data_IF_996210127840
#
_entry.id   IF_996210127840
#
_cell.length_a   1.000
_cell.length_b   1.000
_cell.length_c   1.000
_cell.angle_alpha   90.00
_cell.angle_beta   90.00
_cell.angle_gamma   90.00
#
_symmetry.space_group_name_H-M   'P 1'
#
loop_
_entity.id
_entity.type
_entity.pdbx_description
1 polymer ?
#
# COMPACT_ATOMS: atom_id res chain seq x y z
N UNK A 1 -1.49 -2.01 13.31
CA UNK A 1 -1.31 -2.97 12.33
C UNK A 1 -2.98 -3.55 11.98
N UNK A 2 -3.83 -2.94 11.41
CA UNK A 2 -4.97 -3.44 11.38
C UNK A 2 -5.07 -4.59 10.42
N UNK A 3 -5.29 -5.61 10.87
CA UNK A 3 -4.96 -7.02 9.83
C UNK A 3 -5.82 -7.00 8.68
N UNK A 4 -7.35 -6.05 8.63
CA UNK A 4 -7.88 -5.68 7.46
C UNK A 4 -7.36 -4.93 6.30
N UNK A 5 -6.39 -3.95 6.81
CA UNK A 5 -5.50 -3.07 5.60
C UNK A 5 -4.65 -4.10 5.01
N UNK A 6 -3.81 -4.90 5.79
CA UNK A 6 -3.23 -5.92 5.40
C UNK A 6 -3.65 -7.25 3.92
N UNK A 7 -4.99 -7.20 4.55
CA UNK A 7 -5.40 -8.03 3.74
C UNK A 7 -6.01 -7.29 2.15
N UNK A 8 -6.42 -5.94 2.70
CA UNK A 8 -6.69 -5.17 1.17
C UNK A 8 -5.67 -4.96 0.40
N UNK A 9 -4.20 -4.98 0.94
CA UNK A 9 -3.41 -4.25 0.74
C UNK A 9 -2.39 -5.72 -0.46
N UNK A 10 -2.68 -6.61 0.16
CA UNK A 10 -2.39 -8.05 -0.85
C UNK A 10 -3.77 -7.97 -1.62
N UNK A 11 -4.32 -8.02 -1.60
CA UNK A 11 -6.22 -8.09 -2.71
C UNK A 11 -6.00 -7.05 -3.72
N UNK A 12 -5.80 -6.15 -3.11
CA UNK A 12 -6.08 -5.03 -4.45
C UNK A 12 -4.70 -3.45 -3.39
N UNK A 13 -3.97 -4.24 -3.82
CA UNK A 13 -2.53 -3.77 -3.53
C UNK A 13 -2.81 -1.60 -3.43
N UNK A 14 -3.22 -1.04 -4.72
CA UNK A 14 -3.18 0.44 -4.61
C UNK A 14 -4.20 1.01 -3.54
N UNK A 15 -5.56 -0.49 -3.31
CA UNK A 15 -6.60 0.51 -2.16
C UNK A 15 -6.03 0.29 -1.17
N UNK A 16 -5.25 -0.73 -0.47
CA UNK A 16 -3.96 -0.79 0.49
C UNK A 16 -3.48 0.97 0.82
N UNK A 17 -2.88 0.97 -0.22
CA UNK A 17 -2.28 2.15 0.01
C UNK A 17 -2.92 3.66 0.06
N UNK A 18 -3.88 3.87 -0.72
CA UNK A 18 -5.07 4.87 -0.55
C UNK A 18 -5.53 5.05 0.85
N UNK A 19 -6.02 4.22 1.50
CA UNK A 19 -6.52 3.77 2.65
C UNK A 19 -5.17 4.71 4.09
N UNK A 20 -3.98 4.65 3.58
CA UNK A 20 -3.51 5.25 4.29
C UNK A 20 -2.38 6.15 3.79
N UNK A 21 -1.92 6.63 2.41
CA UNK A 21 -1.54 7.62 2.03
C UNK A 21 -2.40 8.92 1.29
N UNK A 22 -3.75 8.31 0.95
CA UNK A 22 -4.40 9.09 -0.10
C UNK A 22 -4.40 8.88 -1.48
N UNK A 23 -4.83 10.02 -1.98
CA UNK A 23 -4.42 10.03 -3.38
C UNK A 23 -3.17 10.86 -3.76
N UNK A 24 -1.91 10.47 -2.92
CA UNK A 24 -0.51 10.48 -2.80
C UNK A 24 0.46 10.21 -4.00
N UNK A 25 1.58 10.48 -4.48
CA UNK A 25 2.41 9.84 -4.89
C UNK A 25 2.56 8.39 -4.65
N UNK A 26 2.39 7.94 -3.38
CA UNK A 26 2.30 6.53 -2.90
C UNK A 26 1.37 5.57 -3.89
N UNK A 27 -0.07 6.03 -3.74
CA UNK A 27 -0.58 5.61 -4.59
C UNK A 27 -0.59 5.26 -5.50
N UNK A 28 -0.08 6.39 -6.70
CA UNK A 28 0.15 6.50 -8.28
C UNK A 28 1.26 5.66 -8.58
N UNK A 29 2.36 5.10 -7.44
CA UNK A 29 3.71 4.86 -7.78
C UNK A 29 2.95 2.95 -7.71
N UNK A 30 2.24 2.99 -6.46
CA UNK A 30 1.49 1.23 -6.47
C UNK A 30 0.71 0.89 -7.67
N UNK A 31 -0.12 1.65 -8.30
CA UNK A 31 -0.50 1.64 -9.50
C UNK A 31 0.37 1.08 -10.13
N UNK A 32 0.83 2.19 -10.67
CA UNK A 32 2.20 1.50 -11.97
C UNK A 32 2.98 0.12 -11.52
N UNK A 33 3.58 0.32 -10.64
CA UNK A 33 3.96 -1.17 -10.21
C UNK A 33 3.16 -2.18 -10.33
N UNK A 34 1.52 -2.30 -9.59
CA UNK A 34 0.93 -3.11 -9.69
C UNK A 34 0.46 -3.60 -11.45
N UNK A 35 0.61 -2.58 -12.11
CA UNK A 35 0.39 -2.72 -13.95
C UNK A 35 1.26 -3.58 -14.28
N UNK A 36 3.04 -3.07 -14.17
CA UNK A 36 4.28 -3.59 -14.70
C UNK A 36 4.23 -5.12 -13.42
N UNK A 37 4.11 -5.39 -12.27
CA UNK A 37 4.05 -6.52 -11.92
C UNK A 37 3.03 -6.33 -10.39
N UNK A 38 1.82 -7.83 -10.70
CA UNK A 38 1.47 -8.10 -9.16
C UNK A 38 2.00 -7.70 -7.70
N UNK A 39 3.43 -8.61 -8.00
CA UNK A 39 3.91 -8.79 -6.88
C UNK A 39 4.97 -6.63 -6.32
N UNK A 40 5.19 -6.60 -7.24
CA UNK A 40 6.16 -5.22 -6.89
C UNK A 40 5.27 -4.33 -6.01
N UNK A 41 3.64 -4.03 -6.81
CA UNK A 41 3.12 -3.57 -6.08
C UNK A 41 2.46 -4.08 -4.68
N UNK A 42 2.37 -5.46 -4.34
CA UNK A 42 2.20 -5.60 -3.47
C UNK A 42 3.13 -5.51 -2.19
N UNK A 43 4.61 -5.40 -2.24
CA UNK A 43 5.88 -5.64 -1.32
C UNK A 43 5.63 -3.73 -1.52
N UNK A 44 5.84 -2.83 -2.13
CA UNK A 44 5.31 -1.54 -2.12
C UNK A 44 3.83 -1.12 -0.97
N UNK A 45 3.11 -1.89 -1.36
CA UNK A 45 1.94 -1.42 -0.42
C UNK A 45 1.89 -2.27 1.00
N UNK A 46 2.80 -3.30 1.52
CA UNK A 46 3.30 -3.62 2.82
C UNK A 46 3.98 -2.73 3.57
N UNK A 47 5.54 -2.06 2.40
CA UNK A 47 6.12 -1.23 2.84
C UNK A 47 5.91 0.10 3.35
N UNK A 48 4.89 0.27 2.72
CA UNK A 48 3.81 2.12 3.19
C UNK A 48 3.08 1.73 4.58
N UNK A 49 2.37 0.18 4.63
CA UNK A 49 1.79 0.29 5.88
C UNK A 49 2.75 -0.23 6.92
N UNK A 50 3.86 -0.81 7.24
CA UNK A 50 4.56 -0.87 7.78
C UNK A 50 5.61 0.19 8.33
N UNK A 51 5.74 1.08 7.48
CA UNK A 51 6.30 2.41 7.41
C UNK A 51 5.25 3.48 8.62
N UNK A 52 4.06 3.66 8.13
CA UNK A 52 2.82 4.50 8.81
C UNK A 52 2.87 3.84 10.35
N UNK A 53 2.74 2.87 10.55
CA UNK A 53 2.44 2.29 11.91
C UNK A 53 3.53 2.60 13.10
N UNK A 54 4.44 2.93 12.12
CA UNK A 54 6.14 3.53 13.29
C UNK A 54 5.97 4.61 13.23
N UNK A 55 5.03 5.81 12.81
CA UNK A 55 5.06 6.73 13.08
C UNK A 55 3.98 7.34 13.71
N UNK A 56 4.96 7.74 15.30
CA UNK A 56 4.52 8.35 16.34
C UNK A 56 3.43 9.73 15.74
N UNK A 57 2.58 9.33 16.09
CA UNK A 57 1.20 10.77 15.99
C UNK A 57 1.13 11.78 17.30
#
# INVERSE_FOLDING_TARGET
MDILRIIIAILLPPAGVFLQEGLGKHFWINILLTLLGYIPGIVHAIYIIAREDRRPV
#
